data_IF_307130438204
#
_entry.id   IF_307130438204
#
_cell.length_a   1.000
_cell.length_b   1.000
_cell.length_c   1.000
_cell.angle_alpha   90.00
_cell.angle_beta   90.00
_cell.angle_gamma   90.00
#
_symmetry.space_group_name_H-M   'P 1'
#
loop_
_entity.id
_entity.type
_entity.pdbx_description
1 polymer ?
#
# COMPACT_ATOMS: atom_id res chain seq x y z
N UNK A 1 -7.54 -9.97 12.68
CA UNK A 1 -7.72 -8.50 11.26
C UNK A 1 -6.48 -7.45 11.71
N UNK A 2 -5.45 -6.78 10.50
CA UNK A 2 -5.22 -5.91 10.96
C UNK A 2 -5.85 -4.62 10.69
N UNK A 3 -5.82 -4.25 12.01
CA UNK A 3 -6.65 -2.66 11.96
C UNK A 3 -5.76 -1.78 11.97
N UNK A 4 -6.38 -0.65 10.71
CA UNK A 4 -5.13 0.45 10.63
C UNK A 4 -6.39 1.77 10.94
N UNK A 5 -4.98 2.75 11.32
CA UNK A 5 -5.93 4.09 11.93
C UNK A 5 -5.20 4.86 11.23
N UNK A 6 -6.21 6.29 11.19
CA UNK A 6 -6.05 6.98 10.25
C UNK A 6 -4.99 8.06 11.00
N UNK A 7 -3.79 8.10 10.17
CA UNK A 7 -2.60 8.54 10.69
C UNK A 7 -1.42 7.36 10.64
N UNK A 8 -1.77 6.42 10.48
CA UNK A 8 -0.76 5.10 10.18
C UNK A 8 -0.06 5.20 8.87
N UNK A 9 1.61 5.25 9.14
CA UNK A 9 2.16 4.89 8.00
C UNK A 9 2.02 3.71 7.47
N UNK A 10 2.12 3.05 6.22
CA UNK A 10 1.65 1.99 5.59
C UNK A 10 2.52 2.02 4.16
N UNK A 11 2.57 0.68 4.19
CA UNK A 11 3.18 0.43 2.34
C UNK A 11 2.42 -0.06 1.52
N UNK A 12 2.06 0.48 0.08
CA UNK A 12 1.33 -0.37 -0.71
C UNK A 12 1.73 -0.56 -2.01
N UNK A 13 1.71 -1.93 -2.76
CA UNK A 13 2.39 -2.65 -3.59
C UNK A 13 1.75 -2.23 -4.78
N UNK A 14 2.36 -0.93 -5.61
CA UNK A 14 1.98 -0.83 -6.91
C UNK A 14 1.95 -1.81 -8.14
N UNK A 15 1.46 -2.17 -9.05
CA UNK A 15 1.67 -3.02 -10.01
C UNK A 15 2.07 -4.33 -9.84
N UNK A 16 2.15 -5.31 -8.33
CA UNK A 16 2.37 -6.33 -7.97
C UNK A 16 4.10 -6.31 -7.77
N UNK A 17 5.17 -5.15 -8.14
CA UNK A 17 6.21 -5.08 -8.04
C UNK A 17 7.01 -3.73 -7.35
N UNK A 18 5.77 -2.71 -6.55
CA UNK A 18 6.90 -1.43 -6.43
C UNK A 18 6.17 -1.06 -4.95
N UNK A 19 7.04 -1.24 -4.08
CA UNK A 19 6.58 -0.68 -2.81
C UNK A 19 6.29 0.50 -2.63
N UNK A 20 5.34 1.46 -2.11
CA UNK A 20 5.16 2.79 -2.25
C UNK A 20 4.37 2.85 -0.81
N UNK A 21 5.16 4.29 0.08
CA UNK A 21 4.73 4.39 1.29
C UNK A 21 3.41 5.54 1.14
N UNK A 22 2.58 5.18 2.10
CA UNK A 22 1.70 6.23 2.23
C UNK A 22 0.73 6.28 3.78
N UNK A 23 0.17 7.21 3.84
CA UNK A 23 -0.40 7.70 5.31
C UNK A 23 -2.19 7.17 4.92
N UNK A 24 -2.16 6.33 5.82
CA UNK A 24 -3.73 6.12 6.03
C UNK A 24 -4.40 7.44 6.24
N UNK A 25 -5.26 8.06 5.46
CA UNK A 25 -6.44 9.34 5.86
C UNK A 25 -7.83 8.92 6.68
N UNK A 26 -8.11 7.61 6.11
CA UNK A 26 -9.61 6.99 6.83
C UNK A 26 -9.51 5.12 6.55
N UNK A 27 -9.88 5.09 7.18
CA UNK A 27 -10.40 3.47 7.26
C UNK A 27 -12.01 2.93 7.86
N UNK A 28 -12.83 2.40 6.92
CA UNK A 28 -13.95 1.70 7.17
C UNK A 28 -14.42 0.30 6.54
N UNK A 29 -14.98 -0.25 6.97
CA UNK A 29 -15.70 -1.00 6.44
C UNK A 29 -14.80 -2.30 5.98
N UNK A 30 -13.16 -3.04 6.27
CA UNK A 30 -12.09 -3.65 5.56
C UNK A 30 -11.61 -2.76 4.20
N UNK A 31 -11.99 -1.56 4.02
CA UNK A 31 -11.30 -0.30 3.20
C UNK A 31 -10.32 0.86 4.22
N UNK A 32 -9.27 1.13 3.10
CA UNK A 32 -8.72 2.08 3.91
C UNK A 32 -8.46 2.84 2.73
N UNK A 33 -8.37 4.28 2.84
CA UNK A 33 -8.02 5.33 1.87
C UNK A 33 -6.45 5.95 2.33
N UNK A 34 -5.88 5.31 1.68
CA UNK A 34 -3.73 5.66 1.99
C UNK A 34 -4.07 6.92 0.97
N UNK A 35 -2.70 7.79 1.56
CA UNK A 35 -2.38 8.94 0.91
C UNK A 35 -0.93 9.02 0.40
N UNK A 36 -0.39 8.67 -0.63
CA UNK A 36 1.03 8.62 -0.63
C UNK A 36 1.74 10.10 -0.87
N UNK A 37 2.86 10.22 -0.23
CA UNK A 37 3.83 11.15 0.32
C UNK A 37 4.53 11.43 -1.82
N UNK A 38 4.18 12.35 -2.09
CA UNK A 38 3.82 12.72 -3.05
C UNK A 38 5.03 14.24 -2.32
N UNK A 39 6.05 14.77 -3.02
CA UNK A 39 7.06 15.42 -3.18
C UNK A 39 6.71 16.91 -3.75
N UNK A 40 5.84 16.46 -4.51
CA UNK A 40 5.00 17.39 -5.53
C UNK A 40 3.57 17.29 -4.91
N UNK A 41 2.99 19.09 -4.62
CA UNK A 41 2.31 19.65 -4.04
C UNK A 41 0.95 19.44 -4.70
N UNK A 42 0.45 18.93 -5.99
CA UNK A 42 -0.44 19.05 -6.83
C UNK A 42 -1.11 17.66 -6.56
N UNK A 43 -0.55 16.54 -5.91
CA UNK A 43 -1.39 15.69 -5.11
C UNK A 43 -2.39 16.37 -4.19
N UNK A 44 -4.06 16.53 -4.63
CA UNK A 44 -4.88 16.81 -3.94
C UNK A 44 -5.71 15.96 -2.96
N UNK A 45 -6.22 16.34 -2.18
CA UNK A 45 -6.33 15.63 -0.72
C UNK A 45 -6.94 14.07 -1.17
N UNK A 46 -7.40 13.78 -2.28
CA UNK A 46 -7.66 12.16 -2.68
C UNK A 46 -6.89 11.47 -2.27
N UNK A 47 -6.86 10.84 -1.15
CA UNK A 47 -6.21 9.62 -1.41
C UNK A 47 -6.94 8.59 -1.85
N UNK A 48 -6.25 7.55 -2.39
CA UNK A 48 -6.87 6.34 -2.92
C UNK A 48 -7.77 5.18 -1.75
N UNK A 49 -8.25 4.46 -2.21
CA UNK A 49 -9.42 3.91 -1.58
C UNK A 49 -9.32 2.17 -1.71
N UNK A 50 -7.98 1.29 -0.89
CA UNK A 50 -8.10 -0.06 -1.47
C UNK A 50 -8.28 -0.42 -0.17
N UNK A 51 -8.22 -2.15 -0.24
CA UNK A 51 -8.42 -3.19 0.62
C UNK A 51 -7.62 -3.08 1.44
N UNK A 52 -7.95 -3.59 2.67
CA UNK A 52 -6.95 -3.79 3.92
C UNK A 52 -5.53 -4.88 3.88
N UNK A 53 -6.38 -5.70 3.03
CA UNK A 53 -4.99 -6.68 2.60
C UNK A 53 -4.75 -6.41 1.29
N UNK A 54 -4.32 -5.25 0.54
CA UNK A 54 -3.26 -5.05 -0.01
C UNK A 54 -2.27 -4.31 0.42
N UNK A 55 -2.37 -3.55 1.55
CA UNK A 55 -1.19 -3.07 2.48
C UNK A 55 -0.76 -3.54 3.65
N UNK A 56 0.66 -3.17 3.90
CA UNK A 56 1.21 -3.49 4.90
C UNK A 56 1.80 -2.65 5.73
N UNK A 57 2.25 -2.89 7.08
CA UNK A 57 2.57 -1.53 8.25
C UNK A 57 3.67 -1.57 8.32
N UNK A 58 4.69 -2.40 7.69
CA UNK A 58 5.64 -2.58 7.43
C UNK A 58 6.59 -2.41 6.11
N UNK A 59 7.55 -1.88 5.35
CA UNK A 59 8.38 -2.44 4.13
C UNK A 59 9.00 -3.42 3.80
N UNK A 60 8.96 -4.55 4.56
CA UNK A 60 9.95 -5.31 5.26
C UNK A 60 8.48 -6.61 3.96
N UNK A 61 7.29 -6.40 5.25
CA UNK A 61 6.54 -7.05 4.57
C UNK A 61 5.50 -7.17 3.47
N UNK A 62 5.72 -5.97 2.89
CA UNK A 62 5.49 -5.42 1.40
C UNK A 62 6.55 -5.89 0.67
N UNK A 63 8.30 -6.13 0.81
CA UNK A 63 8.94 -6.20 -0.25
C UNK A 63 8.92 -8.06 -0.03
N UNK A 64 8.85 -8.76 0.65
CA UNK A 64 8.56 -10.10 0.78
C UNK A 64 7.64 -10.48 -0.48
N UNK A 65 6.22 -10.08 0.24
CA UNK A 65 5.60 -10.23 -1.03
C UNK A 65 5.67 -9.84 -2.43
N UNK A 66 6.54 -8.85 -2.68
CA UNK A 66 7.15 -8.07 -3.42
C UNK A 66 8.14 -9.70 -4.19
N UNK A 67 8.84 -9.85 -3.42
CA UNK A 67 9.74 -11.02 -3.86
C UNK A 67 9.01 -12.18 -4.55
N UNK A 68 8.46 -12.97 -3.79
CA UNK A 68 7.28 -13.69 -4.46
C UNK A 68 6.39 -13.72 -5.73
N UNK A 69 6.45 -12.41 -6.13
CA UNK A 69 5.65 -11.64 -7.07
C UNK A 69 6.19 -11.72 -8.15
N UNK A 70 7.46 -11.28 -8.23
CA UNK A 70 8.36 -10.83 -8.98
C UNK A 70 9.08 -12.83 -9.69
N UNK A 71 8.94 -13.73 -8.87
CA UNK A 71 9.37 -14.94 -8.97
C UNK A 71 8.10 -15.49 -9.77
N UNK A 72 7.15 -15.65 -9.30
CA UNK A 72 6.08 -16.14 -10.05
C UNK A 72 5.59 -15.62 -11.29
N UNK A 73 6.09 -13.99 -11.47
CA UNK A 73 5.78 -13.70 -12.95
C UNK A 73 7.17 -13.80 -14.10
N UNK A 74 8.20 -14.32 -13.40
CA UNK A 74 9.26 -15.12 -14.34
C UNK A 74 8.91 -16.30 -14.69
N UNK A 75 8.61 -16.64 -13.92
CA UNK A 75 8.12 -18.66 -14.37
C UNK A 75 7.02 -18.65 -15.16
N UNK A 76 5.85 -17.69 -15.40
CA UNK A 76 4.97 -17.47 -16.19
C UNK A 76 4.88 -17.18 -17.55
N UNK A 77 6.34 -17.24 -17.93
CA UNK A 77 6.92 -16.61 -19.07
C UNK A 77 7.80 -17.81 -19.81
#
# INVERSE_FOLDING_TARGET
>A
MKQFNVGDTVYFISSSVFVRRATVIRAAAGFVTIKFDTNNGNDGPSGIRVRESKVYHTEKEANDVVQVNKSRQQNSR
#
